data_IF_462245872048
#
_entry.id   IF_462245872048
#
_cell.length_a   1.000
_cell.length_b   1.000
_cell.length_c   1.000
_cell.angle_alpha   90.00
_cell.angle_beta   90.00
_cell.angle_gamma   90.00
#
_symmetry.space_group_name_H-M   'P 1'
#
loop_
_entity.id
_entity.type
_entity.pdbx_description
1 polymer ?
#
# COMPACT_ATOMS: atom_id res chain seq x y z
N UNK A 1 -12.09 14.48 -24.18
CA UNK A 1 -10.91 14.18 -22.62
C UNK A 1 -11.24 13.32 -22.19
N UNK A 2 -9.68 13.15 -21.76
CA UNK A 2 -9.42 11.53 -21.17
C UNK A 2 -10.30 12.21 -19.43
N UNK A 3 -11.15 11.44 -19.01
CA UNK A 3 -11.65 11.54 -17.69
C UNK A 3 -10.66 11.39 -16.38
N UNK A 4 -9.53 11.90 -16.13
CA UNK A 4 -8.78 11.85 -15.06
C UNK A 4 -9.30 10.82 -13.77
N UNK A 5 -8.52 9.82 -13.90
CA UNK A 5 -8.81 8.26 -12.96
C UNK A 5 -8.63 8.98 -11.32
N UNK A 6 -10.01 9.36 -10.87
CA UNK A 6 -10.01 9.01 -9.27
C UNK A 6 -9.66 7.77 -8.27
N UNK A 7 -8.59 7.17 -8.59
CA UNK A 7 -8.06 5.86 -8.41
C UNK A 7 -8.01 6.41 -6.47
N UNK A 8 -7.57 5.30 -5.51
CA UNK A 8 -7.28 5.65 -4.28
C UNK A 8 -6.52 4.19 -4.29
N UNK A 9 -4.96 4.49 -3.63
CA UNK A 9 -4.23 3.34 -3.28
C UNK A 9 -4.75 3.52 -1.04
N UNK A 10 -4.28 1.96 -1.88
CA UNK A 10 -4.08 1.85 0.07
C UNK A 10 -2.75 1.06 0.60
N UNK A 11 -2.15 1.18 1.31
CA UNK A 11 -0.97 0.91 1.53
C UNK A 11 -0.93 0.51 3.03
N UNK A 12 -0.52 -1.02 2.64
CA UNK A 12 0.32 -1.71 3.97
C UNK A 12 1.87 -1.65 3.93
N UNK A 13 1.95 -0.28 4.48
CA UNK A 13 3.17 0.68 5.05
C UNK A 13 4.28 -1.17 5.35
N UNK A 14 3.97 -1.45 6.76
CA UNK A 14 4.79 -2.49 6.84
C UNK A 14 4.92 -3.68 6.35
N UNK A 15 4.31 -4.18 5.11
CA UNK A 15 4.35 -5.24 4.40
C UNK A 15 5.59 -4.54 2.93
N UNK A 16 5.04 -3.72 2.38
CA UNK A 16 6.16 -3.09 2.08
C UNK A 16 7.51 -2.71 2.21
N UNK A 17 7.73 -1.97 3.40
CA UNK A 17 8.78 -1.86 3.99
C UNK A 17 9.66 -3.16 4.27
N UNK A 18 9.28 -4.10 4.89
CA UNK A 18 10.09 -5.67 4.85
C UNK A 18 10.23 -5.82 3.48
N UNK A 19 8.94 -6.41 3.09
CA UNK A 19 9.30 -6.82 0.98
C UNK A 19 10.49 -6.34 0.46
N UNK A 20 10.45 -4.77 0.27
CA UNK A 20 11.64 -4.20 -0.06
C UNK A 20 13.25 -3.85 0.40
N UNK A 21 13.19 -4.40 1.80
CA UNK A 21 14.18 -4.47 3.14
C UNK A 21 14.85 -5.68 2.37
N UNK A 22 13.85 -6.74 1.97
CA UNK A 22 14.41 -8.72 1.65
C UNK A 22 15.48 -8.25 0.24
N UNK A 23 15.24 -7.01 -0.26
CA UNK A 23 15.85 -7.25 -1.69
C UNK A 23 16.83 -5.93 -1.64
N UNK A 24 17.14 -5.91 -0.42
CA UNK A 24 18.49 -5.31 0.32
C UNK A 24 18.66 -3.95 -0.42
N UNK A 25 17.50 -3.15 -1.04
CA UNK A 25 17.32 -1.35 -1.66
C UNK A 25 16.42 -0.80 -0.71
N UNK A 26 16.50 0.44 -1.20
CA UNK A 26 15.72 1.88 -0.08
C UNK A 26 14.21 1.95 -1.31
N UNK A 27 13.10 1.72 -1.12
CA UNK A 27 12.00 2.29 -1.86
C UNK A 27 12.26 4.19 -1.48
N UNK A 28 11.99 5.05 -2.86
CA UNK A 28 12.10 6.43 -2.40
C UNK A 28 10.61 6.66 -2.71
N UNK A 29 9.89 6.95 -1.95
CA UNK A 29 8.24 7.22 -1.35
C UNK A 29 8.02 8.19 -2.11
N UNK A 30 8.79 9.57 -2.41
CA UNK A 30 8.50 10.31 -2.84
C UNK A 30 8.09 9.93 -4.57
N UNK A 31 8.89 9.63 -5.20
CA UNK A 31 8.82 8.70 -6.41
C UNK A 31 8.03 7.83 -6.88
N UNK A 32 7.60 6.87 -5.34
CA UNK A 32 6.70 6.11 -5.63
C UNK A 32 5.46 6.56 -5.19
N UNK A 33 5.07 7.90 -4.77
CA UNK A 33 3.89 9.06 -4.64
C UNK A 33 3.56 9.38 -5.99
N UNK A 34 4.50 9.39 -6.61
CA UNK A 34 4.48 10.16 -8.05
C UNK A 34 3.93 8.83 -9.48
N UNK A 35 4.66 8.19 -9.44
CA UNK A 35 4.05 7.05 -10.07
C UNK A 35 3.10 6.41 -9.50
N UNK A 36 2.11 6.18 -8.36
CA UNK A 36 0.99 6.33 -8.10
C UNK A 36 -0.14 7.14 -8.65
N UNK A 37 0.53 8.24 -8.57
CA UNK A 37 -0.47 9.32 -9.12
C UNK A 37 -0.32 9.00 -10.77
N UNK A 38 0.76 8.96 -11.50
CA UNK A 38 0.84 9.14 -12.49
C UNK A 38 0.37 7.88 -13.85
N UNK A 39 0.76 6.65 -13.02
CA UNK A 39 0.80 5.52 -14.07
C UNK A 39 -1.00 4.90 -13.38
N UNK A 40 -1.63 5.21 -12.12
CA UNK A 40 -2.90 4.49 -11.96
C UNK A 40 -3.44 5.28 -11.37
N UNK A 41 -3.49 6.70 -11.87
CA UNK A 41 -4.37 7.52 -11.75
C UNK A 41 -5.11 8.00 -10.13
N UNK A 42 -3.49 8.30 -8.90
CA UNK A 42 -4.19 7.54 -7.69
C UNK A 42 -3.95 9.21 -7.20
N UNK A 43 -5.41 9.59 -6.98
CA UNK A 43 -5.58 10.75 -6.23
C UNK A 43 -5.48 10.79 -4.50
N UNK A 44 -6.02 9.95 -4.04
CA UNK A 44 -5.34 9.85 -2.63
C UNK A 44 -5.24 8.59 -2.38
N UNK A 45 -3.70 8.68 -1.18
CA UNK A 45 -3.13 7.49 -1.41
C UNK A 45 -2.91 7.30 0.06
N UNK A 46 -3.69 6.31 0.95
CA UNK A 46 -3.75 5.99 2.51
C UNK A 46 -2.36 5.04 2.53
N UNK A 47 -1.65 5.54 3.56
CA UNK A 47 -0.22 4.47 4.21
C UNK A 47 -0.93 4.37 5.48
N UNK A 48 -0.95 2.47 5.74
CA UNK A 48 -1.55 2.56 7.25
C UNK A 48 0.01 1.74 7.53
N UNK A 49 -0.11 2.52 9.13
CA UNK A 49 1.25 2.28 9.94
C UNK A 49 1.15 2.28 11.52
N UNK A 50 1.85 1.77 12.00
CA UNK A 50 1.85 1.60 12.99
C UNK A 50 2.42 2.85 13.60
N UNK A 51 1.44 3.41 14.97
CA UNK A 51 2.10 4.14 15.27
C UNK A 51 3.09 4.21 16.50
N UNK A 52 3.91 5.26 16.65
CA UNK A 52 5.23 4.63 17.09
C UNK A 52 5.87 6.39 17.79
N UNK A 53 5.80 6.32 19.11
CA UNK A 53 6.42 8.02 20.06
C UNK A 53 7.22 7.67 19.20
N UNK A 54 8.19 9.06 19.06
CA UNK A 54 10.06 9.38 18.01
C UNK A 54 10.05 9.73 16.84
N UNK A 55 8.75 9.15 16.12
CA UNK A 55 9.03 9.11 14.96
C UNK A 55 8.15 10.14 13.74
N UNK A 56 7.96 11.42 14.72
CA UNK A 56 6.98 12.26 13.88
C UNK A 56 7.36 13.05 12.86
N UNK A 57 8.76 13.21 13.28
CA UNK A 57 9.35 13.80 11.83
C UNK A 57 9.52 12.44 10.25
N UNK A 58 9.21 11.44 10.54
CA UNK A 58 9.65 10.42 9.08
C UNK A 58 7.51 10.74 9.04
N UNK A 59 6.95 10.71 10.06
CA UNK A 59 5.07 10.82 9.83
C UNK A 59 4.91 12.47 8.88
N UNK A 60 5.43 13.18 9.55
CA UNK A 60 5.61 14.22 8.62
C UNK A 60 6.38 14.73 6.84
N UNK A 61 7.33 13.72 7.10
CA UNK A 61 7.83 13.85 5.87
C UNK A 61 6.67 12.84 5.02
N UNK A 62 6.24 11.71 5.59
CA UNK A 62 5.35 10.92 4.41
C UNK A 62 3.84 11.98 4.15
N UNK A 63 3.82 12.34 4.79
CA UNK A 63 2.32 13.81 4.88
C UNK A 63 2.70 14.90 3.57
N UNK A 64 4.10 15.39 3.74
CA UNK A 64 4.61 16.52 3.17
C UNK A 64 4.84 15.74 1.80
N UNK A 65 5.00 14.24 1.47
CA UNK A 65 5.06 13.57 0.32
C UNK A 65 3.59 13.64 -0.73
N UNK A 66 2.24 13.52 0.33
CA UNK A 66 1.00 13.21 0.11
C UNK A 66 0.55 12.14 0.49
N UNK A 67 1.08 11.60 1.40
CA UNK A 67 0.34 10.40 2.10
C UNK A 67 -0.27 10.85 2.79
N UNK A 68 -1.40 10.18 2.90
CA UNK A 68 -2.49 10.77 3.92
C UNK A 68 -2.04 8.77 5.29
N UNK A 69 -2.13 9.42 6.18
CA UNK A 69 -1.51 8.70 7.26
C UNK A 69 -2.98 7.63 8.37
N UNK A 70 -3.02 6.91 8.27
CA UNK A 70 -3.95 6.02 8.95
C UNK A 70 -3.07 5.17 10.26
N UNK A 71 -3.07 5.84 11.05
CA UNK A 71 -2.69 5.32 12.18
C UNK A 71 -3.54 3.75 13.09
N UNK A 72 -2.69 2.81 13.46
CA UNK A 72 -2.99 1.99 14.58
C UNK A 72 -2.55 2.23 15.83
N UNK A 73 -3.06 2.84 16.50
CA UNK A 73 -2.34 2.68 18.28
C UNK A 73 -1.77 1.33 18.50
N UNK A 74 -0.84 1.56 18.57
CA UNK A 74 0.60 0.26 19.37
C UNK A 74 0.49 0.05 20.21
N UNK A 75 0.42 -1.16 21.04
CA UNK A 75 0.65 -1.32 22.23
C UNK A 75 2.17 -1.83 22.19
N UNK A 76 3.22 -1.23 22.43
CA UNK A 76 4.61 -1.74 23.58
C UNK A 76 4.42 -2.88 23.81
N UNK A 77 4.67 -4.09 23.57
CA UNK A 77 4.64 -5.42 24.34
C UNK A 77 5.93 -5.31 25.85
N UNK A 78 5.89 -5.89 26.59
CA UNK A 78 6.53 -5.79 27.66
C UNK A 78 8.28 -5.85 27.03
N UNK A 79 9.31 -6.48 26.21
CA UNK A 79 9.80 -6.25 25.63
C UNK A 79 10.33 -5.13 24.26
N UNK A 80 9.45 -4.33 24.50
CA UNK A 80 9.67 -2.85 23.21
C UNK A 80 9.21 -3.32 21.98
N UNK A 81 8.85 -4.83 21.84
CA UNK A 81 8.07 -4.72 20.24
C UNK A 81 7.10 -3.90 19.99
N UNK A 82 6.53 -3.76 19.25
CA UNK A 82 5.52 -3.46 18.53
C UNK A 82 4.79 -4.48 18.06
N UNK A 83 3.30 -4.82 18.78
CA UNK A 83 2.63 -5.85 18.60
C UNK A 83 1.36 -5.00 17.57
N UNK A 84 1.23 -5.41 16.29
CA UNK A 84 -0.44 -5.38 15.46
C UNK A 84 -0.27 -5.20 14.44
N UNK A 85 -0.69 -5.62 13.12
CA UNK A 85 -0.75 -5.22 11.82
C UNK A 85 -1.91 -4.32 11.26
N UNK A 86 -2.01 -3.46 10.14
CA UNK A 86 -3.33 -2.40 9.99
C UNK A 86 -4.29 -3.14 9.45
N UNK A 87 -4.37 -4.29 9.33
CA UNK A 87 -5.05 -4.88 7.91
C UNK A 87 -6.43 -4.92 7.97
N UNK A 88 -7.19 -5.22 9.28
CA UNK A 88 -8.35 -4.34 9.82
C UNK A 88 -9.08 -3.18 9.39
N UNK A 89 -7.99 -2.35 9.81
CA UNK A 89 -7.83 -0.52 9.35
C UNK A 89 -7.92 -0.28 7.93
N UNK A 90 -6.76 -1.31 7.10
CA UNK A 90 -7.33 -1.03 5.52
C UNK A 90 -8.28 -1.62 4.92
N UNK A 91 -8.77 -2.62 5.09
CA UNK A 91 -9.88 -3.32 4.64
C UNK A 91 -11.14 -2.46 4.83
N UNK A 92 -11.28 -2.02 6.20
CA UNK A 92 -12.44 -1.00 6.92
C UNK A 92 -12.50 0.54 5.83
N UNK A 93 -11.43 0.99 5.81
CA UNK A 93 -10.97 2.18 5.22
C UNK A 93 -11.22 2.16 3.48
N UNK A 94 -11.34 0.76 3.02
CA UNK A 94 -11.36 0.25 1.78
C UNK A 94 -12.63 0.28 1.54
N UNK A 95 -13.18 0.20 1.99
CA UNK A 95 -14.67 -0.18 2.39
C UNK A 95 -15.49 1.33 2.80
N UNK A 96 -15.12 1.39 3.73
CA UNK A 96 -15.95 3.55 3.80
C UNK A 96 -15.39 3.95 2.42
N UNK A 97 -14.51 4.51 2.29
CA UNK A 97 -14.49 5.14 0.58
C UNK A 97 -14.91 4.37 -0.58
N UNK A 98 -15.04 3.45 -0.60
CA UNK A 98 -16.16 2.63 -1.54
C UNK A 98 -16.70 3.31 -2.89
N UNK A 99 -17.29 4.58 -2.27
CA UNK A 99 -18.64 5.31 -3.39
C UNK A 99 -17.24 6.67 -3.57
N UNK A 100 -16.13 6.72 -2.84
CA UNK A 100 -15.84 8.00 -3.34
C UNK A 100 -14.32 7.93 -4.32
N UNK A 101 -14.35 6.26 -4.76
CA UNK A 101 -12.98 5.82 -5.67
C UNK A 101 -13.93 5.27 -6.58
N UNK A 102 -13.14 5.80 -7.87
CA UNK A 102 -12.98 4.83 -9.10
C UNK A 102 -12.67 3.41 -9.05
N UNK A 103 -11.48 3.33 -9.01
CA UNK A 103 -10.86 1.86 -8.56
C UNK A 103 -9.70 1.78 -7.34
N UNK A 104 -9.49 1.15 -6.59
CA UNK A 104 -8.95 0.70 -5.62
C UNK A 104 -7.49 -0.02 -6.22
N UNK A 105 -6.13 0.79 -5.78
CA UNK A 105 -4.83 0.11 -5.97
C UNK A 105 -4.52 -0.43 -4.67
N UNK A 106 -4.42 -1.56 -4.00
CA UNK A 106 -4.00 -2.30 -2.90
C UNK A 106 -2.49 -2.64 -3.00
N UNK A 107 -1.62 -2.24 -2.29
CA UNK A 107 -0.05 -2.12 -2.26
C UNK A 107 0.33 -2.72 -1.17
N UNK A 108 0.14 -4.26 -1.71
CA UNK A 108 0.71 -5.29 -0.07
C UNK A 108 1.37 -6.59 -1.17
N UNK A 109 1.92 -7.65 -0.38
CA UNK A 109 2.21 -8.71 -1.53
C UNK A 109 1.35 -9.80 0.09
N UNK A 110 0.72 -9.57 1.31
CA UNK A 110 -0.13 -10.17 2.01
C UNK A 110 -1.34 -11.01 1.51
N UNK A 111 -0.80 -12.08 2.01
CA UNK A 111 -1.85 -13.15 1.58
C UNK A 111 -3.65 -13.12 2.12
N UNK A 112 -3.12 -12.11 2.74
CA UNK A 112 -4.69 -12.09 4.27
C UNK A 112 -5.42 -11.06 3.46
N UNK A 113 -4.81 -10.16 2.49
CA UNK A 113 -5.93 -9.16 2.07
C UNK A 113 -6.28 -9.61 0.44
N UNK A 114 -6.03 -11.86 0.14
CA UNK A 114 -6.74 -12.15 -0.93
C UNK A 114 -8.71 -12.13 -0.56
N UNK A 115 -9.31 -12.07 0.29
CA UNK A 115 -11.04 -11.92 0.18
C UNK A 115 -11.17 -10.48 -0.20
N UNK A 116 -10.16 -9.65 0.27
CA UNK A 116 -10.54 -8.04 -0.04
C UNK A 116 -10.55 -8.10 -1.60
N UNK A 117 -9.27 -8.27 -2.02
CA UNK A 117 -9.01 -8.17 -3.93
C UNK A 117 -10.04 -8.99 -4.22
N UNK A 118 -10.89 -10.01 -4.19
CA UNK A 118 -11.38 -10.92 -4.78
C UNK A 118 -13.20 -9.87 -4.40
N UNK A 119 -13.07 -9.53 -3.78
CA UNK A 119 -14.57 -8.98 -3.30
C UNK A 119 -14.57 -7.32 -4.24
N UNK A 120 -13.45 -6.39 -4.07
CA UNK A 120 -13.20 -5.60 -5.23
C UNK A 120 -13.30 -5.55 -6.85
N UNK A 121 -12.81 -6.82 -7.19
CA UNK A 121 -12.93 -7.67 -8.23
C UNK A 121 -14.37 -7.78 -8.49
N UNK A 122 -15.16 -8.86 -8.02
CA UNK A 122 -16.36 -9.02 -8.06
C UNK A 122 -17.48 -7.86 -8.46
N UNK A 123 -16.92 -6.68 -7.53
CA UNK A 123 -18.14 -5.78 -7.95
C UNK A 123 -17.28 -4.80 -8.70
N UNK A 124 -16.25 -4.97 -9.28
CA UNK A 124 -15.58 -3.96 -10.22
C UNK A 124 -15.13 -2.71 -9.76
N UNK A 125 -14.74 -3.03 -8.77
CA UNK A 125 -13.94 -1.74 -7.97
C UNK A 125 -12.08 -1.67 -7.70
N UNK A 126 -11.67 -3.00 -7.88
CA UNK A 126 -10.53 -3.34 -8.49
C UNK A 126 -9.39 -2.74 -9.38
N UNK A 127 -8.75 -1.98 -9.03
CA UNK A 127 -7.73 -1.23 -10.35
C UNK A 127 -6.68 -2.15 -10.05
N UNK A 128 -5.76 -2.19 -9.37
CA UNK A 128 -4.28 -2.96 -9.50
C UNK A 128 -4.01 -2.97 -7.85
N UNK A 129 -3.35 -4.90 -7.93
CA UNK A 129 -2.67 -5.17 -6.48
C UNK A 129 -0.83 -4.76 -7.30
N UNK A 130 -0.46 -4.28 -6.13
CA UNK A 130 0.94 -3.58 -6.44
C UNK A 130 2.14 -4.32 -4.80
N UNK A 131 2.56 -5.39 -5.09
CA UNK A 131 3.79 -5.91 -4.06
C UNK A 131 4.59 -5.80 -4.40
N UNK A 132 5.48 -5.62 -3.24
CA UNK A 132 6.90 -4.84 -2.94
C UNK A 132 7.72 -5.98 -3.75
N UNK A 133 7.99 -7.55 -3.85
CA UNK A 133 8.86 -8.49 -4.42
C UNK A 133 7.84 -9.66 -4.89
N UNK A 134 8.15 -10.68 -6.02
CA UNK A 134 7.78 -11.43 -6.49
C UNK A 134 7.91 -12.62 -5.31
N UNK A 135 9.43 -12.94 -5.09
CA UNK A 135 9.46 -13.94 -4.15
C UNK A 135 8.88 -14.62 -2.97
N UNK A 136 8.61 -13.08 -1.96
CA UNK A 136 7.90 -13.23 -0.71
C UNK A 136 6.10 -13.04 -1.02
N UNK A 137 5.56 -12.45 -1.85
CA UNK A 137 4.59 -12.22 -2.48
C UNK A 137 3.83 -13.80 -2.37
N UNK A 138 2.34 -13.50 -1.87
CA UNK A 138 1.09 -14.67 -1.98
C UNK A 138 1.02 -15.14 -2.72
N UNK A 139 1.06 -16.70 -3.27
CA UNK A 139 0.30 -17.12 -4.72
C UNK A 139 -1.13 -16.66 -4.41
N UNK A 140 -1.96 -16.78 -3.32
CA UNK A 140 -2.75 -16.98 -3.60
C UNK A 140 -3.70 -15.27 -3.72
N UNK A 141 -2.86 -13.90 -3.19
CA UNK A 141 -3.11 -12.95 -3.99
C UNK A 141 -2.71 -13.44 -5.19
N UNK A 142 -1.40 -13.04 -5.63
CA UNK A 142 -0.85 -13.00 -7.12
C UNK A 142 -2.12 -13.97 -8.17
N UNK A 143 -2.86 -15.08 -7.77
CA UNK A 143 -4.61 -15.52 -8.29
C UNK A 143 -5.42 -15.26 -8.60
N UNK A 144 -5.20 -14.27 -7.25
CA UNK A 144 -6.72 -13.36 -7.36
C UNK A 144 -6.48 -11.90 -8.35
N UNK A 145 -5.41 -11.53 -8.82
CA UNK A 145 -5.20 -10.08 -8.83
C UNK A 145 -4.64 -10.42 -10.38
N UNK A 146 -4.52 -11.67 -10.93
CA UNK A 146 -4.42 -12.04 -12.22
C UNK A 146 -3.48 -10.80 -13.00
N UNK A 147 -4.09 -10.19 -14.27
CA UNK A 147 -3.47 -9.27 -14.49
C UNK A 147 -3.16 -8.12 -14.48
N UNK A 148 -3.88 -7.49 -13.02
CA UNK A 148 -3.67 -6.40 -12.55
C UNK A 148 -2.80 -6.44 -11.26
N UNK A 149 -1.97 -7.33 -11.36
CA UNK A 149 -1.00 -7.44 -10.50
C UNK A 149 0.71 -6.73 -11.23
N UNK A 150 1.09 -6.23 -10.22
CA UNK A 150 2.46 -5.31 -10.44
C UNK A 150 3.55 -5.35 -9.66
N UNK A 151 4.66 -5.69 -9.95
CA UNK A 151 6.10 -5.72 -8.45
C UNK A 151 6.97 -4.31 -8.25
N UNK A 152 6.77 -3.53 -7.22
CA UNK A 152 7.80 -2.71 -7.14
C UNK A 152 9.17 -2.86 -6.94
N UNK A 153 9.94 -4.63 -7.14
CA UNK A 153 10.78 -4.61 -7.80
C UNK A 153 11.44 -4.28 -8.98
N UNK A 154 10.21 -4.66 -10.41
CA UNK A 154 10.67 -4.46 -11.66
C UNK A 154 10.43 -2.95 -11.81
N UNK A 155 10.68 -2.05 -11.18
CA UNK A 155 10.43 -0.51 -11.25
C UNK A 155 12.07 -0.22 -10.45
N UNK A 156 12.91 -0.86 -9.82
CA UNK A 156 13.94 -0.23 -8.82
C UNK A 156 14.16 0.53 -9.24
N UNK A 157 15.23 0.61 -10.86
CA UNK A 157 15.63 1.64 -11.54
C UNK A 157 15.66 2.68 -11.14
N UNK A 158 13.73 3.19 -11.18
CA UNK A 158 13.23 4.63 -11.49
C UNK A 158 12.91 4.85 -9.69
N UNK A 159 12.54 4.02 -8.72
CA UNK A 159 12.03 3.87 -7.32
C UNK A 159 13.16 3.77 -6.40
N UNK A 160 14.35 3.61 -6.58
CA UNK A 160 15.28 3.29 -5.65
C UNK A 160 15.51 5.05 -5.06
N UNK A 161 15.98 4.77 -4.03
CA UNK A 161 16.75 6.07 -2.90
C UNK A 161 17.92 5.90 -3.22
N UNK A 162 18.72 7.10 -4.21
CA UNK A 162 20.12 6.73 -4.29
C UNK A 162 21.02 7.72 -3.07
#
# INVERSE_FOLDING_TARGET
MHKKENNFAFIDNTNVHKGIQMLGWKLDLAKFRKLLMERYGVTRAYMFIGYLAGNQDMYRDFQNMGYTLIFKPTLLNKNGEVKGNCDAELVLQVMIDLSEYGKAVIVTGDGDFQCLVKHLRKIGKLGYVVSPNIKWCSILLKREARSNHVFIEEMRSRLELK
#
